data_IF_301810740437
#
_entry.id   IF_301810740437
#
_cell.length_a   1.000
_cell.length_b   1.000
_cell.length_c   1.000
_cell.angle_alpha   90.00
_cell.angle_beta   90.00
_cell.angle_gamma   90.00
#
_symmetry.space_group_name_H-M   'P 1'
#
loop_
_entity.id
_entity.type
_entity.pdbx_description
1 polymer ?
#
# COMPACT_ATOMS: atom_id res chain seq x y z
N UNK A 1 1.62 -35.31 -7.58
CA UNK A 1 3.25 -35.63 -8.01
C UNK A 1 3.52 -35.65 -6.48
N UNK A 2 4.45 -36.57 -6.03
CA UNK A 2 4.69 -36.69 -4.65
C UNK A 2 6.28 -35.96 -4.59
N UNK A 3 6.54 -34.93 -3.82
CA UNK A 3 7.46 -34.04 -4.05
C UNK A 3 8.53 -34.77 -2.71
N UNK A 4 8.26 -35.98 -2.32
CA UNK A 4 9.21 -36.52 -1.17
C UNK A 4 10.06 -37.76 -1.84
N UNK A 5 11.50 -37.47 -1.93
CA UNK A 5 12.60 -38.41 -2.75
C UNK A 5 12.66 -39.35 -2.18
N UNK A 6 11.53 -40.17 -1.13
CA UNK A 6 11.74 -41.73 -0.77
C UNK A 6 10.63 -42.44 -1.47
N UNK A 7 10.88 -43.47 -2.25
CA UNK A 7 10.24 -44.85 -2.62
C UNK A 7 9.44 -45.05 -1.76
N UNK A 8 8.38 -46.24 -2.29
CA UNK A 8 7.72 -47.15 -1.40
C UNK A 8 8.80 -48.05 -0.64
N UNK A 9 9.45 -48.49 -1.67
CA UNK A 9 10.36 -49.43 -0.70
C UNK A 9 11.79 -48.99 0.52
N UNK A 10 11.68 -47.20 0.17
CA UNK A 10 12.60 -47.16 0.79
C UNK A 10 11.96 -46.47 2.53
N UNK A 11 10.61 -46.32 2.31
CA UNK A 11 9.84 -46.27 3.26
C UNK A 11 9.47 -47.42 4.00
N UNK A 12 9.09 -48.61 3.28
CA UNK A 12 9.60 -50.11 3.86
C UNK A 12 10.36 -50.49 5.04
N UNK A 13 11.65 -49.85 4.41
CA UNK A 13 13.02 -50.38 4.82
C UNK A 13 12.77 -49.17 6.57
N UNK A 14 12.56 -47.89 5.97
CA UNK A 14 12.44 -46.92 7.74
C UNK A 14 12.02 -47.57 8.63
N UNK A 15 10.30 -48.00 8.15
CA UNK A 15 9.59 -48.64 9.14
C UNK A 15 10.32 -49.83 9.74
N UNK A 16 10.51 -50.79 8.92
CA UNK A 16 11.62 -51.90 8.98
C UNK A 16 12.20 -51.65 10.12
N UNK A 17 12.61 -50.82 10.33
CA UNK A 17 14.49 -50.40 11.23
C UNK A 17 13.88 -50.28 12.67
N UNK A 18 12.78 -49.22 11.96
CA UNK A 18 11.68 -48.53 13.02
C UNK A 18 11.04 -49.61 14.33
N UNK A 19 10.83 -51.24 13.37
CA UNK A 19 10.24 -52.27 13.75
C UNK A 19 8.24 -51.51 13.78
N UNK A 20 8.14 -51.05 12.83
CA UNK A 20 6.61 -50.83 12.40
C UNK A 20 6.19 -51.29 10.87
N UNK A 21 5.22 -51.13 11.13
CA UNK A 21 3.97 -52.08 10.37
C UNK A 21 3.45 -50.77 8.88
N UNK A 22 3.33 -49.59 9.58
CA UNK A 22 2.65 -48.15 9.06
C UNK A 22 3.31 -47.08 9.54
N UNK A 23 3.20 -45.85 8.96
CA UNK A 23 2.91 -44.59 9.09
C UNK A 23 2.52 -44.49 10.09
N UNK A 24 0.73 -44.85 9.99
CA UNK A 24 0.45 -44.61 10.92
C UNK A 24 0.38 -44.43 12.49
N UNK A 25 1.30 -45.89 12.60
CA UNK A 25 1.53 -46.33 13.76
C UNK A 25 2.91 -45.48 14.96
N UNK A 26 3.65 -44.54 13.83
CA UNK A 26 4.07 -43.37 14.72
C UNK A 26 3.51 -42.74 15.69
N UNK A 27 2.25 -42.17 15.11
CA UNK A 27 1.73 -41.55 15.76
C UNK A 27 0.60 -42.51 17.38
N UNK A 28 0.90 -43.55 17.43
CA UNK A 28 0.64 -44.61 18.50
C UNK A 28 0.52 -43.79 20.14
N UNK A 29 1.72 -42.99 20.31
CA UNK A 29 2.05 -42.13 21.08
C UNK A 29 0.50 -41.23 21.84
N UNK A 30 -0.14 -40.67 19.92
CA UNK A 30 -1.39 -39.56 20.55
C UNK A 30 -2.41 -40.14 20.87
N UNK A 31 -3.19 -39.87 22.15
CA UNK A 31 -4.28 -40.36 22.26
C UNK A 31 -5.53 -40.83 21.97
N UNK A 32 -6.26 -41.89 21.37
CA UNK A 32 -7.78 -41.71 20.01
C UNK A 32 -8.40 -40.78 20.24
N UNK A 33 -8.62 -39.90 21.71
CA UNK A 33 -9.56 -39.18 21.85
C UNK A 33 -9.23 -37.72 21.34
N UNK A 34 -7.74 -37.47 21.18
CA UNK A 34 -7.63 -36.37 20.42
C UNK A 34 -7.10 -36.49 19.01
N UNK A 35 -7.04 -37.84 18.73
CA UNK A 35 -6.59 -37.35 17.04
C UNK A 35 -7.97 -37.39 15.87
N UNK A 36 -7.62 -36.15 15.54
CA UNK A 36 -8.29 -36.04 14.39
C UNK A 36 -8.31 -36.91 13.53
N UNK A 37 -10.10 -37.46 13.26
CA UNK A 37 -10.28 -38.56 12.56
C UNK A 37 -9.93 -38.15 11.02
N UNK A 38 -9.32 -36.86 10.39
CA UNK A 38 -8.93 -36.39 9.02
C UNK A 38 -9.53 -35.02 8.88
N UNK A 39 -8.90 -34.38 7.68
CA UNK A 39 -9.10 -33.22 7.11
C UNK A 39 -10.78 -33.27 6.29
N UNK A 40 -11.53 -32.68 6.38
CA UNK A 40 -12.77 -32.24 5.38
C UNK A 40 -12.37 -31.23 4.74
N UNK A 41 -11.49 -31.80 3.44
CA UNK A 41 -11.29 -30.79 2.25
C UNK A 41 -11.73 -31.58 1.22
N UNK A 42 -11.87 -30.96 0.51
CA UNK A 42 -12.85 -31.16 -0.95
C UNK A 42 -10.93 -32.18 -2.05
N UNK A 43 -11.76 -32.85 -2.42
CA UNK A 43 -10.81 -34.13 -3.27
C UNK A 43 -9.84 -32.66 -4.36
N UNK A 44 -8.49 -33.10 -4.41
CA UNK A 44 -7.59 -32.39 -5.25
C UNK A 44 -8.10 -32.42 -6.54
N UNK A 45 -7.71 -30.98 -7.34
CA UNK A 45 -8.11 -30.58 -8.69
C UNK A 45 -6.88 -30.89 -9.37
N UNK A 46 -7.00 -31.04 -10.70
CA UNK A 46 -5.75 -30.74 -11.87
C UNK A 46 -5.74 -29.15 -12.03
N UNK A 47 -4.37 -29.47 -12.45
CA UNK A 47 -3.92 -27.53 -12.47
C UNK A 47 -5.27 -27.45 -13.44
N UNK A 48 -5.37 -27.64 -14.48
CA UNK A 48 -6.58 -27.43 -15.78
C UNK A 48 -7.95 -27.54 -14.89
N UNK A 49 -8.36 -27.75 -14.53
CA UNK A 49 -9.43 -27.44 -13.54
C UNK A 49 -9.29 -26.55 -12.24
N UNK A 50 -8.58 -26.15 -11.61
CA UNK A 50 -8.41 -25.32 -10.98
C UNK A 50 -7.87 -24.11 -11.44
N UNK A 51 -7.53 -23.67 -12.38
CA UNK A 51 -7.12 -22.35 -13.53
C UNK A 51 -8.61 -22.37 -14.22
N UNK A 52 -9.74 -23.14 -14.53
CA UNK A 52 -10.85 -23.11 -15.14
C UNK A 52 -11.67 -22.25 -14.03
N UNK A 53 -11.85 -22.85 -12.64
CA UNK A 53 -12.57 -22.37 -11.40
C UNK A 53 -12.22 -20.78 -11.27
N UNK A 54 -10.66 -20.70 -11.40
CA UNK A 54 -10.34 -19.30 -10.56
C UNK A 54 -10.61 -18.48 -11.86
N UNK A 55 -10.60 -18.55 -13.55
CA UNK A 55 -10.66 -17.79 -14.10
C UNK A 55 -12.17 -17.93 -14.29
N UNK A 56 -13.32 -18.71 -13.60
CA UNK A 56 -14.40 -18.40 -13.37
C UNK A 56 -14.43 -17.54 -12.37
N UNK A 57 -13.93 -17.27 -11.31
CA UNK A 57 -14.23 -16.43 -9.89
C UNK A 57 -13.97 -15.54 -10.39
N UNK A 58 -13.13 -15.28 -10.99
CA UNK A 58 -12.15 -13.76 -11.39
C UNK A 58 -13.19 -12.79 -12.43
N UNK A 59 -13.66 -13.59 -13.51
CA UNK A 59 -14.95 -12.86 -14.28
C UNK A 59 -15.92 -12.04 -13.69
N UNK A 60 -15.90 -12.83 -12.27
CA UNK A 60 -17.52 -11.90 -11.88
C UNK A 60 -16.81 -10.78 -11.35
N UNK A 61 -15.28 -10.30 -11.36
CA UNK A 61 -15.10 -9.01 -10.68
C UNK A 61 -15.69 -7.86 -12.01
N UNK A 62 -15.93 -6.56 -12.00
CA UNK A 62 -16.09 -5.76 -12.78
C UNK A 62 -15.10 -4.88 -13.07
N UNK A 63 -14.02 -5.15 -14.03
CA UNK A 63 -12.78 -4.48 -14.41
C UNK A 63 -13.14 -3.61 -15.44
N UNK A 64 -14.50 -3.51 -16.14
CA UNK A 64 -14.99 -2.53 -17.26
C UNK A 64 -15.26 -0.94 -16.12
N UNK A 65 -15.55 -1.02 -15.21
CA UNK A 65 -15.86 0.13 -14.31
C UNK A 65 -15.07 1.51 -15.06
N UNK A 66 -15.42 2.16 -15.19
CA UNK A 66 -14.85 3.95 -14.84
C UNK A 66 -14.94 3.91 -13.13
N UNK A 67 -13.60 3.93 -12.48
CA UNK A 67 -13.54 4.56 -11.65
C UNK A 67 -13.27 6.00 -10.97
N UNK A 68 -13.79 6.47 -9.96
CA UNK A 68 -13.31 7.49 -9.38
C UNK A 68 -12.84 7.38 -7.90
N UNK A 69 -12.57 6.30 -7.50
CA UNK A 69 -12.69 5.39 -5.88
C UNK A 69 -10.93 6.06 -6.10
N UNK A 70 -10.82 6.51 -4.35
CA UNK A 70 -8.96 6.92 -4.16
C UNK A 70 -9.37 6.57 -2.75
N UNK A 71 -9.16 7.58 -1.53
CA UNK A 71 -9.44 7.41 -0.37
C UNK A 71 -7.95 6.19 -0.12
N UNK A 72 -7.30 6.61 -0.38
CA UNK A 72 -6.03 5.85 -0.06
C UNK A 72 -5.34 4.78 -1.06
N UNK A 73 -6.24 4.74 -2.09
CA UNK A 73 -5.42 3.44 -2.73
C UNK A 73 -5.88 3.92 -4.22
N UNK A 74 -5.21 3.83 -5.00
CA UNK A 74 -5.26 4.91 -6.13
C UNK A 74 -4.62 3.87 -6.97
N UNK A 75 -5.41 3.90 -8.30
CA UNK A 75 -5.16 3.28 -9.84
C UNK A 75 -4.41 4.20 -10.28
N UNK A 76 -3.15 3.83 -10.70
CA UNK A 76 -2.36 4.33 -11.81
C UNK A 76 -1.74 3.27 -12.75
N UNK A 77 -1.39 3.32 -14.04
CA UNK A 77 -0.71 2.82 -15.11
C UNK A 77 0.58 2.16 -14.37
N UNK A 78 0.65 0.75 -14.38
CA UNK A 78 1.84 0.26 -14.54
C UNK A 78 2.61 -0.70 -15.84
N UNK A 79 3.49 0.28 -15.66
CA UNK A 79 4.81 -0.06 -16.52
C UNK A 79 4.97 -1.74 -16.62
N UNK A 80 4.64 -2.38 -17.92
CA UNK A 80 4.98 -3.39 -18.07
C UNK A 80 6.60 -3.82 -17.57
N UNK A 81 7.72 -3.18 -17.76
CA UNK A 81 8.91 -3.30 -16.78
C UNK A 81 8.96 -4.10 -15.56
N UNK A 82 7.59 -3.45 -14.48
CA UNK A 82 7.50 -3.59 -13.59
C UNK A 82 7.07 -4.97 -13.45
N UNK A 83 6.21 -5.19 -13.94
CA UNK A 83 6.01 -7.32 -14.16
C UNK A 83 6.97 -8.21 -14.65
N UNK A 84 7.59 -7.47 -15.65
CA UNK A 84 8.66 -8.22 -15.95
C UNK A 84 10.28 -8.22 -14.94
N UNK A 85 9.90 -7.15 -14.21
CA UNK A 85 11.19 -7.31 -12.53
C UNK A 85 10.71 -8.08 -12.24
N UNK A 86 9.54 -8.20 -11.18
CA UNK A 86 9.03 -8.34 -10.01
C UNK A 86 8.83 -10.17 -10.43
N UNK A 87 8.46 -10.42 -11.34
CA UNK A 87 8.05 -11.75 -11.59
C UNK A 87 9.36 -12.58 -11.80
N UNK A 88 10.54 -12.30 -12.12
CA UNK A 88 11.86 -13.17 -12.00
C UNK A 88 12.38 -13.85 -10.72
N UNK A 89 12.74 -15.10 -10.98
CA UNK A 89 12.50 -16.30 -9.44
C UNK A 89 13.43 -15.78 -8.97
N UNK A 90 14.57 -15.37 -9.21
CA UNK A 90 15.47 -14.25 -8.31
C UNK A 90 14.91 -13.50 -7.25
N UNK A 91 13.90 -12.54 -6.99
CA UNK A 91 13.08 -11.65 -6.70
C UNK A 91 11.71 -11.93 -5.79
N UNK A 92 11.03 -13.36 -6.76
CA UNK A 92 9.99 -13.17 -6.52
C UNK A 92 9.92 -14.47 -5.65
N UNK A 93 11.49 -15.17 -5.16
CA UNK A 93 11.23 -16.44 -4.17
C UNK A 93 12.38 -15.66 -2.55
N UNK A 94 12.84 -14.94 -3.53
CA UNK A 94 13.64 -14.17 -2.56
C UNK A 94 13.03 -14.10 -0.65
N UNK A 95 14.03 -13.91 0.08
CA UNK A 95 13.36 -13.66 1.10
C UNK A 95 14.34 -13.17 1.94
N UNK A 96 14.68 -12.92 3.86
CA UNK A 96 15.44 -11.90 3.91
C UNK A 96 16.96 -12.08 4.05
N UNK A 97 17.07 -11.40 3.11
CA UNK A 97 19.10 -11.10 2.82
C UNK A 97 19.94 -11.39 3.89
N UNK A 98 19.70 -12.33 4.87
CA UNK A 98 20.59 -12.36 6.14
C UNK A 98 22.26 -12.45 5.54
N UNK A 99 22.67 -13.46 4.74
CA UNK A 99 23.77 -13.61 3.96
C UNK A 99 24.19 -12.61 2.61
N UNK A 100 24.75 -11.96 3.13
CA UNK A 100 25.34 -10.30 2.02
C UNK A 100 25.80 -11.39 1.05
N UNK A 101 26.56 -12.55 1.57
CA UNK A 101 27.95 -13.13 0.03
C UNK A 101 26.69 -13.29 -0.63
N UNK A 102 25.60 -14.11 -0.74
CA UNK A 102 24.51 -14.46 -1.76
C UNK A 102 23.60 -13.83 -1.88
N UNK A 103 23.41 -12.72 -1.49
CA UNK A 103 22.31 -11.56 -1.93
C UNK A 103 22.71 -10.03 -2.12
N UNK A 104 23.67 -9.96 -2.73
CA UNK A 104 23.68 -9.01 -3.13
C UNK A 104 22.72 -7.96 -3.88
N UNK A 105 22.16 -8.62 -4.87
CA UNK A 105 21.20 -8.15 -6.03
C UNK A 105 19.91 -7.75 -5.04
N UNK A 106 19.97 -8.57 -4.54
CA UNK A 106 18.34 -8.47 -3.18
C UNK A 106 18.82 -7.06 -2.23
N UNK A 107 19.97 -6.75 -1.84
CA UNK A 107 19.84 -5.96 -0.82
C UNK A 107 20.55 -4.66 -1.31
N UNK A 108 20.86 -4.69 -3.04
CA UNK A 108 21.00 -3.62 -3.78
C UNK A 108 19.64 -3.40 -3.93
N UNK A 109 18.82 -3.75 -4.68
CA UNK A 109 17.63 -3.71 -4.72
C UNK A 109 16.79 -2.56 -3.69
N UNK A 110 16.68 -2.66 -2.49
CA UNK A 110 16.82 -2.45 -1.02
C UNK A 110 17.52 -0.89 -0.87
N UNK A 111 18.67 -1.39 -1.06
CA UNK A 111 19.35 -0.04 -0.89
C UNK A 111 18.95 1.22 -2.01
N UNK A 112 18.42 0.93 -3.71
CA UNK A 112 18.25 1.41 -4.55
C UNK A 112 16.62 1.98 -4.21
N UNK A 113 15.80 1.15 -3.59
CA UNK A 113 14.81 1.59 -2.67
C UNK A 113 14.93 2.73 -1.82
N UNK A 114 15.75 2.73 -0.86
CA UNK A 114 15.81 3.82 0.15
C UNK A 114 16.57 4.73 -0.63
N UNK A 115 17.46 4.62 -1.33
CA UNK A 115 17.69 6.29 -2.61
C UNK A 115 16.97 7.13 -2.75
N UNK A 116 16.07 5.89 -3.37
CA UNK A 116 14.66 6.49 -4.50
C UNK A 116 13.67 7.49 -3.46
N UNK A 117 13.02 7.20 -2.54
CA UNK A 117 12.69 7.37 -1.30
C UNK A 117 13.06 8.76 -1.09
N UNK A 118 14.13 8.21 -0.31
CA UNK A 118 14.95 9.39 0.34
C UNK A 118 15.31 10.60 -0.50
N UNK A 119 15.30 10.77 -1.66
CA UNK A 119 15.27 12.25 -2.89
C UNK A 119 13.98 12.33 -3.39
N UNK A 120 12.62 11.39 -3.17
CA UNK A 120 11.02 11.98 -3.30
C UNK A 120 10.75 12.21 -1.89
N UNK A 121 10.91 12.66 -0.67
CA UNK A 121 10.20 12.66 0.84
C UNK A 121 11.65 14.14 1.10
N UNK A 122 12.71 14.04 0.52
CA UNK A 122 13.93 15.01 1.15
C UNK A 122 14.57 14.52 2.59
N UNK A 123 14.24 13.67 2.33
CA UNK A 123 14.63 12.68 4.30
C UNK A 123 15.37 11.58 3.78
N UNK A 124 16.95 11.80 4.44
CA UNK A 124 18.30 11.06 4.31
C UNK A 124 18.17 9.69 4.72
N UNK A 125 17.66 8.98 5.65
CA UNK A 125 17.39 7.68 6.10
C UNK A 125 16.14 7.24 6.24
N UNK A 126 15.69 5.98 5.40
CA UNK A 126 14.69 5.68 4.56
C UNK A 126 14.75 4.20 5.10
N UNK A 127 13.86 3.41 6.00
CA UNK A 127 13.52 2.06 6.05
C UNK A 127 13.70 1.20 4.61
N UNK A 128 14.05 -0.11 5.21
CA UNK A 128 13.71 -0.87 3.58
C UNK A 128 12.29 -0.94 3.26
N UNK A 129 11.11 -0.60 3.97
CA UNK A 129 10.50 -0.57 3.98
C UNK A 129 9.32 -1.52 5.28
N UNK A 130 8.16 -0.99 5.33
CA UNK A 130 7.03 -1.14 5.66
C UNK A 130 6.03 -2.18 5.46
N UNK A 131 4.80 -2.41 6.17
CA UNK A 131 3.73 -3.36 5.77
C UNK A 131 3.19 -2.37 4.82
N UNK A 132 2.90 -1.24 5.25
CA UNK A 132 1.55 0.10 4.43
C UNK A 132 1.84 1.08 5.13
N UNK A 133 1.27 2.27 4.77
CA UNK A 133 1.56 3.30 5.24
C UNK A 133 0.62 3.35 6.64
N UNK A 134 -0.29 2.85 6.69
CA UNK A 134 -0.85 2.94 8.08
C UNK A 134 0.06 2.66 9.55
N UNK A 135 0.19 1.39 8.80
CA UNK A 135 1.51 0.97 9.93
C UNK A 135 3.10 1.38 9.77
N UNK A 136 2.85 2.27 8.68
CA UNK A 136 4.11 3.32 9.02
C UNK A 136 3.97 4.43 9.35
N UNK A 137 2.93 5.16 9.51
CA UNK A 137 2.18 5.73 10.28
C UNK A 137 2.40 5.77 12.16
N UNK A 138 1.90 4.34 12.48
CA UNK A 138 2.03 4.37 13.31
C UNK A 138 3.14 3.92 14.45
N UNK A 139 4.21 3.63 13.27
CA UNK A 139 5.74 3.18 13.90
C UNK A 139 6.27 4.63 13.76
N UNK A 140 5.92 5.66 13.15
CA UNK A 140 6.35 6.98 13.35
C UNK A 140 6.05 7.16 14.30
N UNK A 141 4.99 7.25 15.02
CA UNK A 141 4.42 7.66 16.22
C UNK A 141 4.82 7.26 17.36
N UNK A 142 5.46 5.89 17.40
CA UNK A 142 5.97 5.25 18.67
C UNK A 142 7.69 5.64 18.51
N UNK A 143 8.20 5.79 17.18
CA UNK A 143 9.59 6.30 17.38
C UNK A 143 9.44 7.72 17.57
N UNK A 144 8.69 8.84 17.63
CA UNK A 144 8.61 10.05 18.14
C UNK A 144 8.56 10.02 19.52
N UNK A 145 7.44 8.75 20.02
CA UNK A 145 7.35 8.84 21.60
C UNK A 145 8.76 8.32 22.24
N UNK A 146 9.52 7.17 21.19
CA UNK A 146 10.86 6.68 21.59
C UNK A 146 11.98 7.94 21.62
N UNK A 147 12.20 8.78 20.81
CA UNK A 147 12.85 9.69 20.70
C UNK A 147 12.84 11.05 21.49
N UNK A 148 11.66 11.70 22.03
CA UNK A 148 11.49 12.78 22.87
C UNK A 148 11.05 12.35 24.38
N UNK A 149 10.77 11.08 24.62
CA UNK A 149 10.25 10.62 25.76
C UNK A 149 9.24 11.15 26.40
N UNK A 150 8.01 11.63 25.34
CA UNK A 150 6.95 11.98 25.83
C UNK A 150 5.97 11.43 25.27
N UNK A 151 4.56 11.22 25.85
CA UNK A 151 3.82 10.22 25.66
C UNK A 151 2.60 10.66 24.90
N UNK A 152 2.04 11.85 24.36
CA UNK A 152 1.34 12.45 23.88
C UNK A 152 1.71 12.65 22.37
N UNK A 153 0.50 12.17 21.30
CA UNK A 153 1.11 12.48 20.10
C UNK A 153 -0.33 13.17 19.54
N UNK A 154 -0.68 14.16 19.14
CA UNK A 154 -1.35 14.78 18.01
C UNK A 154 -1.44 14.51 16.69
N UNK A 155 -2.63 14.26 16.20
CA UNK A 155 -3.18 13.86 14.54
C UNK A 155 -3.92 14.52 14.08
N UNK A 156 -4.04 15.29 13.29
CA UNK A 156 -4.88 15.61 12.44
C UNK A 156 -5.77 14.45 11.89
N UNK A 157 -7.60 15.10 12.33
CA UNK A 157 -8.31 13.88 12.25
C UNK A 157 -8.72 13.72 10.46
N UNK A 158 -8.02 15.13 9.63
CA UNK A 158 -7.86 15.00 8.20
C UNK A 158 -6.82 14.07 7.58
N UNK A 159 -6.00 13.15 8.60
CA UNK A 159 -5.30 12.26 8.33
C UNK A 159 -6.23 10.80 8.07
N UNK A 160 -5.64 10.14 6.54
CA UNK A 160 -6.30 9.30 6.05
C UNK A 160 -6.73 8.05 7.23
N UNK A 161 -7.96 7.55 7.44
CA UNK A 161 -8.65 6.94 8.52
C UNK A 161 -8.29 5.85 9.09
N UNK A 162 -7.64 4.96 8.53
CA UNK A 162 -6.97 3.66 8.11
C UNK A 162 -5.72 4.10 9.00
N UNK A 163 -4.71 5.36 8.88
CA UNK A 163 -3.81 5.52 9.77
C UNK A 163 -3.85 6.03 10.98
N UNK A 164 -5.10 6.97 11.05
CA UNK A 164 -5.55 7.25 12.40
C UNK A 164 -5.71 6.05 13.46
N UNK A 165 -6.77 5.34 12.98
CA UNK A 165 -6.82 3.88 13.69
C UNK A 165 -5.28 2.65 14.27
N UNK A 166 -4.98 2.27 12.78
CA UNK A 166 -3.65 1.71 13.32
C UNK A 166 -2.67 2.77 14.17
N UNK A 167 -2.27 4.10 14.30
CA UNK A 167 -1.92 4.75 14.82
C UNK A 167 -2.52 4.65 16.72
N UNK A 168 -4.14 4.58 17.00
CA UNK A 168 -4.26 4.13 17.78
C UNK A 168 -4.12 2.98 18.65
N UNK A 169 -4.01 2.34 17.77
CA UNK A 169 -4.27 0.58 18.17
C UNK A 169 -2.72 0.95 18.95
N UNK A 170 -1.79 0.93 18.45
CA UNK A 170 -0.43 1.05 18.46
C UNK A 170 0.01 1.93 19.46
N UNK A 171 -0.82 3.29 19.66
CA UNK A 171 -0.12 3.71 20.83
C UNK A 171 -0.93 3.47 22.10
N UNK A 172 -2.05 3.04 21.68
CA UNK A 172 -3.12 2.51 23.57
C UNK A 172 -2.35 2.12 24.26
N UNK A 173 -1.95 2.77 25.26
CA UNK A 173 -1.56 2.26 26.90
C UNK A 173 -1.69 3.33 27.90
N UNK A 174 -2.32 2.27 29.17
CA UNK A 174 -2.29 3.84 30.17
C UNK A 174 -1.90 4.43 29.92
N UNK A 175 -0.43 4.79 29.98
CA UNK A 175 0.45 5.85 29.66
C UNK A 175 1.01 6.57 28.76
N UNK A 176 -0.07 6.49 27.58
CA UNK A 176 0.01 7.13 26.09
C UNK A 176 -1.24 8.11 26.17
N UNK A 177 -1.14 9.08 25.07
CA UNK A 177 -2.72 9.57 25.01
C UNK A 177 -2.49 9.84 23.10
N UNK A 178 -3.31 9.75 22.48
CA UNK A 178 -3.66 10.00 21.04
C UNK A 178 -4.64 11.00 20.88
N UNK A 179 -4.56 12.36 20.67
CA UNK A 179 -5.54 13.28 20.47
C UNK A 179 -5.60 13.69 18.97
N UNK A 180 -6.84 13.84 18.52
CA UNK A 180 -7.28 13.93 17.24
C UNK A 180 -7.54 15.61 17.18
N UNK A 181 -6.71 16.83 16.08
CA UNK A 181 -7.15 18.16 15.89
C UNK A 181 -8.15 18.00 14.79
N UNK A 182 -9.23 19.14 15.36
CA UNK A 182 -10.00 19.18 14.48
C UNK A 182 -9.82 19.76 13.17
N UNK A 183 -10.73 20.04 12.05
CA UNK A 183 -10.21 20.50 10.78
C UNK A 183 -11.22 21.99 11.08
N UNK A 184 -10.50 22.87 9.98
CA UNK A 184 -11.47 24.42 9.46
C UNK A 184 -12.44 23.97 8.81
N UNK A 185 -13.25 25.01 8.40
CA UNK A 185 -13.93 24.75 7.46
C UNK A 185 -13.61 24.64 5.78
N UNK A 186 -12.36 25.11 5.70
CA UNK A 186 -12.03 24.69 4.44
C UNK A 186 -11.13 23.78 4.52
N UNK A 187 -11.28 22.46 5.37
CA UNK A 187 -10.79 20.90 5.64
C UNK A 187 -9.41 20.68 5.63
N UNK A 188 -9.26 22.17 5.70
CA UNK A 188 -7.19 21.81 6.64
C UNK A 188 -7.32 21.68 8.37
N UNK A 189 -6.37 21.48 8.73
CA UNK A 189 -6.07 21.27 10.20
C UNK A 189 -6.03 22.79 11.17
N UNK A 190 -6.92 22.69 11.77
CA UNK A 190 -6.99 23.89 12.70
C UNK A 190 -5.94 24.35 13.47
N UNK A 191 -4.89 25.22 13.06
CA UNK A 191 -3.74 25.34 13.53
C UNK A 191 -3.48 26.16 14.77
N UNK A 192 -4.45 26.99 14.94
CA UNK A 192 -5.20 27.69 16.52
C UNK A 192 -5.04 26.61 17.67
N UNK A 193 -6.00 25.22 17.28
CA UNK A 193 -6.51 24.55 18.01
C UNK A 193 -5.26 23.42 18.35
N UNK A 194 -4.43 23.26 16.86
CA UNK A 194 -2.74 22.82 17.55
C UNK A 194 -1.72 23.58 18.54
N UNK A 195 -1.84 24.76 18.12
CA UNK A 195 -1.01 25.95 19.13
C UNK A 195 -1.43 25.73 20.34
N UNK A 196 -2.65 25.70 20.70
CA UNK A 196 -3.45 25.53 22.44
C UNK A 196 -3.43 24.20 22.69
N UNK A 197 -3.34 22.90 22.06
CA UNK A 197 -2.87 21.67 22.28
C UNK A 197 -1.07 21.44 22.66
N UNK A 198 -0.21 22.44 21.93
CA UNK A 198 1.07 22.81 22.23
C UNK A 198 1.49 23.49 23.69
N UNK A 199 1.18 24.33 23.55
CA UNK A 199 1.09 25.39 24.70
C UNK A 199 0.81 24.42 26.35
N UNK A 200 0.11 23.17 26.42
CA UNK A 200 -0.29 22.57 27.25
C UNK A 200 0.83 21.99 28.24
N UNK A 201 1.27 22.49 29.27
CA UNK A 201 2.43 22.16 30.05
C UNK A 201 2.71 20.40 30.71
N UNK A 202 1.65 20.83 31.43
CA UNK A 202 1.09 19.38 31.67
C UNK A 202 0.88 17.98 31.02
N UNK A 203 1.17 18.12 29.70
CA UNK A 203 0.64 16.94 28.46
C UNK A 203 1.44 17.13 27.58
N UNK A 204 3.37 17.10 27.85
CA UNK A 204 4.21 17.39 26.74
C UNK A 204 3.91 16.71 25.58
N UNK A 205 4.02 17.14 24.26
CA UNK A 205 3.72 16.44 23.03
C UNK A 205 4.85 15.69 22.44
N UNK A 206 4.45 14.71 21.96
CA UNK A 206 5.90 13.56 21.45
C UNK A 206 5.55 14.15 19.80
N UNK A 207 4.68 14.41 19.58
CA UNK A 207 4.23 14.52 17.85
C UNK A 207 3.88 14.84 17.45
N UNK A 208 3.52 15.93 16.61
CA UNK A 208 2.47 16.22 15.55
C UNK A 208 2.36 15.56 14.51
N UNK A 209 1.15 14.63 13.95
CA UNK A 209 1.13 14.43 12.51
C UNK A 209 -0.07 14.97 11.44
N UNK A 210 0.42 15.33 10.71
CA UNK A 210 -0.40 15.73 9.41
C UNK A 210 -0.40 15.44 8.16
N UNK A 211 -1.49 15.01 7.61
CA UNK A 211 -1.35 14.37 6.08
C UNK A 211 -1.23 15.12 4.74
N UNK A 212 -0.30 15.00 3.79
CA UNK A 212 -0.11 15.84 2.57
C UNK A 212 -0.23 15.33 1.07
N UNK A 213 -1.12 14.98 0.41
CA UNK A 213 -3.03 15.76 0.68
C UNK A 213 -3.53 15.16 1.91
N UNK A 214 -4.26 16.08 2.03
CA UNK A 214 -5.29 15.41 3.41
C UNK A 214 -6.02 13.81 2.99
N UNK A 215 -6.59 13.63 3.74
CA UNK A 215 -8.59 12.51 4.03
C UNK A 215 -8.78 13.38 2.56
N UNK A 216 -8.97 14.76 2.46
CA UNK A 216 -10.48 15.47 1.66
C UNK A 216 -9.76 15.91 0.85
N UNK A 217 -8.51 15.47 0.24
CA UNK A 217 -7.75 15.95 -0.80
C UNK A 217 -6.90 16.94 -0.28
N UNK A 218 -7.43 17.71 0.53
CA UNK A 218 -6.61 19.52 0.51
C UNK A 218 -5.33 19.39 1.16
N UNK A 219 -4.87 20.35 0.49
CA UNK A 219 -3.47 20.84 0.66
C UNK A 219 -2.98 21.33 2.30
N UNK A 220 -2.56 21.34 3.18
CA UNK A 220 -2.00 21.65 4.11
C UNK A 220 -1.00 22.50 4.55
N UNK A 221 -1.14 23.85 5.08
CA UNK A 221 -0.25 24.71 5.98
C UNK A 221 0.98 23.85 6.52
N UNK A 222 1.57 22.50 5.90
CA UNK A 222 2.62 22.26 6.27
C UNK A 222 3.86 22.69 6.85
N UNK A 223 4.77 23.99 6.81
CA UNK A 223 5.58 24.55 6.79
C UNK A 223 4.90 25.31 8.27
N UNK A 224 4.01 25.73 8.35
CA UNK A 224 3.62 26.38 9.56
C UNK A 224 3.49 25.22 10.50
N UNK A 225 2.73 24.23 10.19
CA UNK A 225 2.34 23.16 11.52
C UNK A 225 4.02 22.63 11.68
N UNK A 226 5.01 22.56 11.08
CA UNK A 226 6.32 22.27 11.47
C UNK A 226 6.94 23.19 12.31
N UNK A 227 6.54 24.14 11.99
CA UNK A 227 7.21 25.75 12.96
C UNK A 227 6.61 25.06 14.44
N UNK A 228 5.35 25.38 14.36
CA UNK A 228 4.29 25.18 15.30
C UNK A 228 5.05 24.15 16.54
N UNK A 229 5.43 22.82 15.16
CA UNK A 229 5.86 21.30 16.45
C UNK A 229 6.81 21.65 17.21
N UNK A 230 7.73 22.40 16.45
CA UNK A 230 8.89 22.47 17.00
C UNK A 230 9.73 23.29 17.69
N UNK A 231 8.90 24.41 17.58
CA UNK A 231 9.15 25.71 19.10
C UNK A 231 8.34 24.73 20.02
N UNK A 232 7.44 23.89 20.61
CA UNK A 232 7.21 23.31 21.70
C UNK A 232 8.16 21.99 21.46
N UNK A 233 9.17 21.72 21.09
CA UNK A 233 9.99 20.55 21.01
C UNK A 233 9.36 19.24 20.76
N UNK A 234 8.19 19.21 19.67
CA UNK A 234 7.85 18.07 19.41
C UNK A 234 8.49 18.11 17.75
N UNK A 235 8.12 16.28 17.40
CA UNK A 235 8.89 16.06 16.43
C UNK A 235 7.48 15.88 15.53
N UNK A 236 7.65 16.77 13.71
CA UNK A 236 6.85 16.83 13.19
C UNK A 236 6.78 15.40 12.08
N UNK A 237 5.58 15.08 12.03
CA UNK A 237 5.42 13.43 11.37
C UNK A 237 4.61 13.86 9.92
N UNK A 238 4.73 13.61 8.74
CA UNK A 238 4.41 14.39 7.43
C UNK A 238 3.91 12.97 7.21
N UNK A 239 2.66 12.66 7.02
CA UNK A 239 1.93 11.64 5.95
C UNK A 239 1.57 12.09 4.75
N UNK A 240 2.42 11.53 3.77
CA UNK A 240 2.13 11.60 2.59
C UNK A 240 1.70 10.67 1.19
N UNK A 241 1.08 11.13 0.04
CA UNK A 241 0.58 10.61 -1.00
C UNK A 241 1.89 10.81 -2.23
N UNK A 242 2.41 9.47 -2.26
CA UNK A 242 3.99 9.82 -3.10
C UNK A 242 3.68 10.19 -4.32
N UNK A 243 3.37 10.33 -5.32
CA UNK A 243 2.68 10.74 -6.60
C UNK A 243 2.74 12.40 -6.63
N UNK A 244 2.18 12.51 -5.31
CA UNK A 244 1.82 13.61 -5.18
C UNK A 244 3.06 15.11 -4.85
N UNK A 245 4.05 14.51 -4.64
CA UNK A 245 5.59 14.79 -3.84
C UNK A 245 6.82 15.16 -5.36
N UNK A 246 5.58 14.51 -6.45
CA UNK A 246 6.11 14.93 -8.00
C UNK A 246 6.44 16.39 -8.01
N UNK A 247 5.19 17.61 -7.83
CA UNK A 247 4.76 18.75 -8.07
C UNK A 247 4.41 19.24 -6.55
N UNK A 248 4.53 18.38 -5.35
CA UNK A 248 4.29 19.31 -4.38
C UNK A 248 5.85 19.36 -3.22
N UNK A 249 6.40 20.35 -2.65
CA UNK A 249 7.08 20.45 -2.06
C UNK A 249 7.67 19.14 -0.76
N UNK A 250 8.76 18.68 -1.12
CA UNK A 250 9.51 17.79 -0.45
C UNK A 250 9.27 17.55 1.43
N UNK A 251 8.48 16.57 2.04
CA UNK A 251 8.89 16.53 4.04
C UNK A 251 9.90 17.00 4.34
N UNK A 252 11.24 16.95 3.83
CA UNK A 252 12.22 17.44 4.38
C UNK A 252 12.49 19.10 3.90
N UNK A 253 12.29 19.56 3.20
CA UNK A 253 12.00 21.22 2.70
C UNK A 253 11.38 21.75 3.62
N UNK A 254 9.65 21.08 4.20
CA UNK A 254 9.24 22.33 5.17
C UNK A 254 9.00 21.50 6.49
N UNK A 255 10.33 20.96 7.00
CA UNK A 255 10.73 20.65 8.27
C UNK A 255 10.32 19.31 8.56
N UNK A 256 9.64 18.34 8.11
CA UNK A 256 9.61 17.51 8.66
C UNK A 256 10.57 16.44 9.51
N UNK A 257 10.46 15.59 10.30
CA UNK A 257 11.37 15.10 11.00
C UNK A 257 11.24 13.43 10.87
N UNK A 258 10.06 13.25 9.95
CA UNK A 258 9.69 11.70 9.70
C UNK A 258 8.78 11.79 8.77
N UNK A 259 8.75 11.18 7.82
CA UNK A 259 8.01 11.04 6.65
C UNK A 259 7.28 9.41 6.67
N UNK A 260 6.28 9.43 6.50
CA UNK A 260 5.33 8.32 6.21
C UNK A 260 4.43 8.07 4.98
N UNK A 261 4.12 7.29 4.88
CA UNK A 261 2.91 6.63 3.48
C UNK A 261 2.78 5.71 3.45
N UNK A 262 2.07 5.32 1.91
CA UNK A 262 1.49 3.96 1.49
C UNK A 262 2.27 4.60 -0.14
N UNK A 263 3.05 3.22 -0.27
CA UNK A 263 3.79 2.93 -1.73
C UNK A 263 3.02 2.14 -2.64
N UNK A 264 1.82 2.02 -2.34
CA UNK A 264 0.44 1.61 -3.52
C UNK A 264 0.74 1.97 -4.81
N UNK A 265 0.38 3.11 -4.98
CA UNK A 265 0.46 4.16 -6.31
C UNK A 265 2.07 3.67 -6.98
N UNK A 266 3.42 3.54 -6.05
CA UNK A 266 4.00 3.12 -7.24
C UNK A 266 4.48 1.54 -7.62
N UNK A 267 3.30 1.70 -8.73
CA UNK A 267 3.68 0.36 -9.47
C UNK A 267 3.31 -1.13 -8.67
N UNK A 268 1.88 -0.62 -7.73
CA UNK A 268 1.75 -1.60 -7.34
C UNK A 268 -0.23 -1.72 -7.29
N UNK A 269 -0.76 -3.15 -8.25
CA UNK A 269 -2.28 -2.99 -8.11
C UNK A 269 -2.81 -3.03 -6.81
N UNK A 270 -3.86 -2.34 -6.88
CA UNK A 270 -4.75 -2.42 -5.81
C UNK A 270 -5.24 -3.87 -5.82
N UNK A 271 -5.16 -4.65 -4.40
CA UNK A 271 -5.73 -5.65 -4.34
C UNK A 271 -6.72 -6.43 -3.06
N UNK A 272 -7.61 -5.93 -2.89
CA UNK A 272 -8.25 -6.26 -1.42
C UNK A 272 -7.68 -5.98 -0.26
N UNK A 273 -6.87 -4.81 -0.49
CA UNK A 273 -6.48 -4.55 1.00
C UNK A 273 -4.79 -4.97 1.73
N UNK A 274 -4.10 -5.52 0.20
CA UNK A 274 -2.67 -5.98 0.01
C UNK A 274 -2.42 -6.72 -0.72
N UNK A 275 -1.18 -7.07 -1.17
CA UNK A 275 0.26 -6.33 0.02
C UNK A 275 0.23 -4.91 -0.65
N UNK A 276 0.67 -4.12 -0.11
CA UNK A 276 1.64 -2.91 -0.04
C UNK A 276 2.46 -2.64 -0.08
N UNK A 277 3.58 -1.48 0.83
CA UNK A 277 4.75 -0.88 0.83
C UNK A 277 4.66 0.04 1.52
N UNK A 278 4.45 0.34 3.34
CA UNK A 278 4.93 1.49 3.61
C UNK A 278 5.95 1.92 3.56
N UNK A 279 6.40 3.42 3.21
CA UNK A 279 7.18 4.08 3.38
C UNK A 279 7.48 4.98 4.91
N UNK A 280 8.63 4.58 4.98
CA UNK A 280 9.03 5.44 6.58
C UNK A 280 10.58 6.28 6.22
N UNK A 281 10.68 7.19 6.76
CA UNK A 281 11.98 8.25 6.57
C UNK A 281 12.15 8.93 7.53
N UNK A 282 13.37 9.56 7.78
CA UNK A 282 13.58 10.40 9.10
C UNK A 282 14.82 10.93 8.51
N UNK A 283 15.45 11.97 9.50
CA UNK A 283 16.09 12.95 9.43
C UNK A 283 17.36 12.06 10.23
N UNK A 284 18.28 11.88 9.92
CA UNK A 284 19.79 11.46 10.21
C UNK A 284 19.81 11.65 11.43
N UNK A 285 19.46 12.67 12.37
CA UNK A 285 19.16 12.13 13.70
C UNK A 285 18.59 11.58 14.60
N UNK A 286 17.82 10.51 13.87
CA UNK A 286 16.38 10.04 13.98
C UNK A 286 17.11 8.66 13.21
N UNK A 287 18.06 8.19 12.78
CA UNK A 287 18.50 7.18 12.23
C UNK A 287 18.73 5.89 13.39
N UNK A 288 19.17 6.11 14.55
CA UNK A 288 19.47 4.97 15.40
C UNK A 288 17.80 4.43 16.10
N UNK A 289 16.55 5.08 15.84
CA UNK A 289 15.28 5.41 15.89
C UNK A 289 14.57 4.87 15.31
N UNK A 290 15.15 4.77 13.85
CA UNK A 290 13.65 4.18 12.93
C UNK A 290 14.02 2.65 12.99
N UNK A 291 12.36 2.30 13.39
CA UNK A 291 12.45 0.79 12.91
C UNK A 291 12.04 0.14 11.71
N UNK A 292 12.30 -1.20 11.67
CA UNK A 292 12.90 -1.97 10.36
C UNK A 292 14.05 -2.01 10.27
N UNK A 293 14.41 -2.48 8.78
CA UNK A 293 15.86 -2.90 8.70
C UNK A 293 16.44 -1.56 7.81
N UNK A 294 17.53 -1.59 7.79
CA UNK A 294 18.61 -0.67 6.57
C UNK A 294 19.61 -1.39 6.14
N UNK A 295 19.20 -0.95 4.92
CA UNK A 295 20.80 -1.61 3.90
C UNK A 295 21.59 -0.16 3.83
N UNK A 296 22.96 -0.84 4.36
CA UNK A 296 23.58 0.61 3.74
C UNK A 296 25.08 -0.32 2.51
N UNK A 297 25.83 1.19 1.98
CA UNK A 297 26.94 0.73 0.60
C UNK A 297 28.63 0.31 2.04
N UNK A 298 29.10 -0.56 0.98
CA UNK A 298 29.99 -0.80 1.94
C UNK A 298 31.26 -1.45 0.83
N UNK A 299 32.15 -1.51 1.30
CA UNK A 299 33.15 -2.20 -0.14
C UNK A 299 33.62 -4.15 0.72
N UNK A 300 33.51 -4.92 -0.25
CA UNK A 300 34.34 -6.20 -0.22
C UNK A 300 35.65 -6.25 -0.20
N UNK A 301 36.26 -7.46 0.36
CA UNK A 301 37.96 -7.62 0.50
C UNK A 301 38.51 -6.75 -0.62
N UNK A 302 38.11 -7.13 -2.42
CA UNK A 302 38.61 -6.59 -2.96
C UNK A 302 38.69 -5.22 -3.14
N UNK A 303 37.77 -4.56 -2.64
CA UNK A 303 37.47 -3.17 -2.78
C UNK A 303 36.44 -2.86 -3.56
N UNK A 304 35.59 -3.80 -4.06
CA UNK A 304 34.40 -3.63 -4.72
C UNK A 304 32.73 -3.35 -4.19
N UNK A 305 32.63 -2.76 -4.74
CA UNK A 305 30.75 -1.97 -4.06
C UNK A 305 30.21 -3.11 -3.44
N UNK A 306 29.95 -3.12 -2.39
CA UNK A 306 28.88 -4.11 -1.62
C UNK A 306 27.54 -4.02 -0.59
N UNK A 307 26.81 -4.62 -0.73
CA UNK A 307 25.54 -4.05 0.16
C UNK A 307 25.69 -4.97 1.67
N UNK A 308 25.14 -4.47 3.08
CA UNK A 308 24.74 -5.21 3.92
C UNK A 308 23.89 -4.44 4.45
N UNK A 309 23.02 -5.59 5.52
CA UNK A 309 22.26 -4.74 6.60
C UNK A 309 23.32 -4.13 7.52
N UNK A 310 22.48 -3.01 7.78
CA UNK A 310 23.37 -2.38 8.99
C UNK A 310 22.56 -1.94 10.33
N UNK A 311 23.02 -1.25 11.55
CA UNK A 311 22.51 -1.46 12.62
C UNK A 311 21.27 -2.37 13.10
N UNK A 312 21.79 -3.72 12.88
CA UNK A 312 20.63 -4.67 13.05
C UNK A 312 20.14 -4.62 15.05
N UNK A 313 21.14 -4.49 15.56
CA UNK A 313 21.35 -4.77 16.84
C UNK A 313 19.67 -3.57 18.05
N UNK A 314 19.32 -2.90 16.98
CA UNK A 314 17.80 -2.48 17.47
C UNK A 314 16.41 -3.28 16.80
N UNK A 315 16.67 -4.51 16.29
CA UNK A 315 15.46 -4.90 15.59
C UNK A 315 15.69 -6.24 16.74
N UNK A 316 14.28 -7.16 16.24
CA UNK A 316 13.67 -7.78 18.01
C UNK A 316 14.43 -9.05 17.47
N UNK A 317 15.08 -9.50 16.55
CA UNK A 317 15.95 -10.94 16.66
C UNK A 317 17.47 -11.02 17.71
N UNK A 318 17.02 -9.70 17.57
CA UNK A 318 18.57 -9.31 18.84
C UNK A 318 18.32 -8.97 20.23
N UNK A 319 17.36 -7.62 19.79
CA UNK A 319 16.94 -6.69 21.31
C UNK A 319 15.33 -7.50 22.04
N UNK A 320 14.86 -8.35 21.00
CA UNK A 320 13.55 -9.23 21.68
C UNK A 320 12.73 -8.08 21.99
N UNK A 321 12.59 -8.32 23.28
CA UNK A 321 11.10 -7.40 24.07
C UNK A 321 11.62 -5.73 24.44
N UNK A 322 13.18 -5.64 24.23
CA UNK A 322 13.90 -4.15 23.73
C UNK A 322 13.79 -3.65 22.66
N UNK A 323 13.19 -4.62 21.64
CA UNK A 323 13.56 -3.75 20.04
C UNK A 323 12.65 -2.40 20.00
N UNK A 324 13.02 -1.79 18.90
CA UNK A 324 12.16 -0.42 18.68
C UNK A 324 10.98 -1.18 17.87
N UNK A 325 10.58 -2.35 17.58
CA UNK A 325 10.00 -2.23 16.74
C UNK A 325 9.45 -4.10 16.92
N UNK A 326 8.02 -4.44 16.47
CA UNK A 326 7.75 -5.77 16.41
C UNK A 326 7.99 -6.05 14.91
N UNK A 327 8.44 -5.67 13.82
CA UNK A 327 8.43 -5.61 12.21
C UNK A 327 9.57 -6.57 11.85
N UNK A 328 9.25 -7.64 11.54
CA UNK A 328 10.43 -8.68 10.87
C UNK A 328 10.42 -8.62 9.75
N UNK A 329 9.68 -9.33 9.22
CA UNK A 329 10.16 -9.12 7.06
C UNK A 329 9.20 -7.81 7.24
N UNK A 330 10.04 -7.72 5.68
CA UNK A 330 8.83 -5.85 5.17
C UNK A 330 8.38 -6.69 4.00
N UNK A 331 8.28 -5.51 2.74
CA UNK A 331 7.71 -6.11 1.91
C UNK A 331 8.48 -6.01 0.46
N UNK A 332 9.54 -6.26 0.58
CA UNK A 332 10.52 -6.56 -0.25
C UNK A 332 10.50 -6.79 -1.69
N UNK A 333 9.71 -6.79 -2.04
CA UNK A 333 8.69 -7.10 -3.40
C UNK A 333 8.21 -6.26 -3.90
N UNK A 334 7.24 -5.87 -3.29
CA UNK A 334 6.63 -4.33 -3.07
C UNK A 334 7.23 -3.17 -3.19
N UNK A 335 8.26 -3.30 -2.47
CA UNK A 335 10.17 -2.37 -2.79
C UNK A 335 10.42 -2.03 -3.60
N UNK A 336 10.49 -3.32 -4.83
CA UNK A 336 11.13 -3.54 -6.12
C UNK A 336 10.45 -3.15 -6.91
N UNK A 337 8.80 -3.63 -6.84
CA UNK A 337 8.00 -2.69 -7.82
C UNK A 337 7.95 -1.24 -7.82
N UNK A 338 8.12 -0.35 -6.50
CA UNK A 338 8.45 0.62 -6.14
C UNK A 338 9.50 1.18 -6.88
N UNK A 339 10.35 0.65 -6.57
CA UNK A 339 12.30 0.62 -7.40
C UNK A 339 12.14 0.90 -9.03
N UNK A 340 11.47 0.21 -9.32
CA UNK A 340 11.22 -0.76 -11.16
C UNK A 340 10.44 0.89 -11.49
N UNK A 341 8.73 1.31 -11.20
CA UNK A 341 8.21 2.18 -11.31
C UNK A 341 8.68 3.15 -11.47
N UNK A 342 9.61 4.11 -10.18
CA UNK A 342 10.15 5.06 -9.94
C UNK A 342 11.38 5.19 -10.68
N UNK A 343 11.96 4.40 -11.42
CA UNK A 343 12.87 4.11 -11.97
C UNK A 343 12.80 4.29 -13.68
N UNK A 344 11.71 3.61 -14.35
CA UNK A 344 11.09 3.59 -15.56
C UNK A 344 10.25 5.29 -15.66
N UNK A 345 10.05 5.75 -14.47
CA UNK A 345 9.56 6.83 -15.01
C UNK A 345 10.65 8.34 -15.12
N UNK A 346 10.50 7.86 -14.08
CA UNK A 346 12.12 9.23 -13.92
C UNK A 346 11.28 10.16 -12.88
N UNK A 347 11.70 11.26 -12.56
CA UNK A 347 11.16 12.96 -12.53
C UNK A 347 10.28 13.32 -12.99
N UNK A 348 10.38 12.95 -14.45
CA UNK A 348 10.04 13.95 -15.18
C UNK A 348 8.24 13.08 -15.51
N UNK A 349 8.30 11.61 -15.73
CA UNK A 349 6.95 11.04 -15.74
C UNK A 349 6.18 10.68 -14.51
N UNK A 350 6.95 11.06 -13.23
CA UNK A 350 6.01 11.04 -12.35
C UNK A 350 5.44 12.35 -12.12
N UNK A 351 6.37 13.26 -12.46
CA UNK A 351 5.31 15.09 -12.08
C UNK A 351 4.27 14.76 -13.55
N UNK A 352 4.42 14.13 -14.83
CA UNK A 352 3.04 14.00 -15.64
C UNK A 352 2.25 13.58 -14.74
N UNK A 353 2.37 12.23 -14.28
CA UNK A 353 1.46 11.21 -13.52
C UNK A 353 0.12 12.06 -12.90
N UNK A 354 1.19 13.24 -11.77
CA UNK A 354 0.58 13.73 -10.64
C UNK A 354 -0.52 14.74 -11.31
N UNK A 355 0.79 15.31 -12.33
CA UNK A 355 0.13 16.88 -13.07
C UNK A 355 -1.09 16.19 -13.95
N UNK A 356 -1.37 15.26 -14.41
CA UNK A 356 -2.43 14.75 -15.42
C UNK A 356 -3.62 14.32 -14.58
N UNK A 357 -3.10 13.60 -13.41
CA UNK A 357 -4.26 13.41 -12.58
C UNK A 357 -5.00 15.21 -11.55
N UNK A 358 -4.35 16.03 -11.36
CA UNK A 358 -4.40 17.20 -10.99
C UNK A 358 -5.36 17.73 -11.71
N UNK A 359 -5.22 17.64 -13.55
CA UNK A 359 -5.87 18.68 -14.40
C UNK A 359 -7.44 17.61 -14.51
N UNK A 360 -7.24 16.22 -14.21
CA UNK A 360 -8.57 15.74 -15.00
C UNK A 360 -9.63 15.86 -13.41
N UNK A 361 -9.18 15.97 -12.05
CA UNK A 361 -9.66 16.74 -10.91
C UNK A 361 -10.56 18.15 -11.25
N UNK A 362 -9.31 18.94 -11.61
CA UNK A 362 -10.08 19.93 -12.16
C UNK A 362 -11.25 20.30 -13.26
N UNK A 363 -11.44 18.99 -14.28
CA UNK A 363 -11.71 19.27 -14.96
C UNK A 363 -13.37 18.28 -14.57
N UNK A 364 -13.58 17.56 -13.57
CA UNK A 364 -14.48 16.85 -13.16
C UNK A 364 -14.90 17.72 -12.29
N UNK A 365 -14.55 18.93 -11.41
CA UNK A 365 -14.95 19.72 -10.51
C UNK A 365 -15.62 20.74 -11.66
N UNK A 366 -15.34 21.14 -12.31
CA UNK A 366 -15.76 22.24 -13.45
C UNK A 366 -17.15 21.28 -14.12
N UNK A 367 -16.90 20.17 -14.51
CA UNK A 367 -18.05 19.47 -15.00
C UNK A 367 -19.35 19.24 -13.98
N UNK A 368 -18.91 18.79 -12.70
CA UNK A 368 -19.81 18.64 -11.27
C UNK A 368 -20.58 20.32 -11.35
N UNK A 369 -20.07 20.85 -11.19
CA UNK A 369 -20.12 22.26 -10.67
C UNK A 369 -21.23 23.11 -12.21
N UNK A 370 -21.13 22.60 -13.01
CA UNK A 370 -22.03 22.47 -14.43
C UNK A 370 -23.34 22.13 -13.68
N UNK A 371 -23.72 20.93 -13.30
CA UNK A 371 -25.03 20.58 -13.19
C UNK A 371 -25.56 20.82 -11.34
N UNK A 372 -24.61 22.22 -10.77
CA UNK A 372 -24.80 21.90 -9.36
C UNK A 372 -24.18 21.63 -8.33
N UNK A 373 -23.73 20.62 -8.52
CA UNK A 373 -22.56 19.89 -7.43
C UNK A 373 -21.18 20.53 -6.85
N UNK A 374 -21.29 20.86 -5.73
CA UNK A 374 -20.61 21.91 -5.57
C UNK A 374 -19.19 21.15 -3.83
N UNK A 375 -18.16 21.33 -4.12
CA UNK A 375 -17.38 20.93 -3.38
C UNK A 375 -17.64 20.76 -1.78
N UNK A 376 -17.07 20.41 -1.04
CA UNK A 376 -17.49 20.43 0.37
C UNK A 376 -16.46 21.37 1.23
N UNK A 377 -15.65 21.41 0.83
CA UNK A 377 -14.02 22.01 1.59
C UNK A 377 -13.88 22.61 0.55
N UNK A 378 -13.51 24.27 1.07
CA UNK A 378 -12.83 25.44 0.14
C UNK A 378 -11.18 25.37 0.08
N UNK A 379 -10.71 24.53 0.67
CA UNK A 379 -9.30 24.61 -0.01
C UNK A 379 -8.72 24.26 -0.83
N UNK A 380 -7.67 24.60 -1.04
CA UNK A 380 -6.96 23.85 -2.06
C UNK A 380 -6.59 22.59 -2.31
N UNK A 381 -6.58 21.85 -3.39
CA UNK A 381 -6.36 20.41 -3.54
C UNK A 381 -5.82 19.98 -5.25
N UNK A 382 -5.42 18.66 -4.71
CA UNK A 382 -4.95 18.29 -5.89
C UNK A 382 -5.36 17.63 -6.75
N UNK A 383 -5.34 15.94 -6.54
CA UNK A 383 -5.95 14.97 -7.55
C UNK A 383 -7.29 14.68 -6.96
N UNK A 384 -7.62 14.37 -5.74
CA UNK A 384 -8.62 14.30 -4.55
C UNK A 384 -9.59 15.45 -4.44
N UNK A 385 -11.52 14.98 -4.50
CA UNK A 385 -11.56 16.36 -4.07
C UNK A 385 -12.88 15.34 -3.40
N UNK A 386 -13.58 15.87 -1.92
CA UNK A 386 -14.90 15.80 -1.52
C UNK A 386 -15.62 16.75 -2.25
N UNK A 387 -16.70 16.28 -2.90
CA UNK A 387 -18.17 16.78 -3.07
C UNK A 387 -19.56 16.56 -2.55
N UNK A 388 -20.45 17.63 -2.63
CA UNK A 388 -21.67 17.29 -1.52
C UNK A 388 -22.61 16.39 -2.62
N UNK A 389 -23.59 15.57 -2.05
CA UNK A 389 -24.31 14.59 -3.53
C UNK A 389 -25.44 14.10 -2.81
N UNK A 390 -26.58 15.18 -2.78
CA UNK A 390 -27.86 14.60 -1.91
C UNK A 390 -28.16 13.47 -2.25
N UNK A 391 -28.35 12.37 -1.19
CA UNK A 391 -28.65 10.67 -1.93
C UNK A 391 -27.52 10.02 -1.68
N UNK A 392 -26.18 10.38 -1.73
CA UNK A 392 -24.69 9.96 -1.88
C UNK A 392 -24.91 8.23 -2.42
N UNK A 393 -25.42 7.59 -1.28
CA UNK A 393 -25.38 6.11 -1.17
C UNK A 393 -26.19 5.53 -2.26
N UNK A 394 -27.12 6.31 -2.87
CA UNK A 394 -28.45 6.17 -3.97
C UNK A 394 -27.73 6.33 -5.50
N UNK A 395 -27.33 7.55 -5.41
CA UNK A 395 -26.35 8.01 -6.23
C UNK A 395 -25.34 7.05 -7.08
N UNK A 396 -24.58 6.44 -6.01
CA UNK A 396 -23.80 5.79 -5.94
C UNK A 396 -24.11 4.70 -6.51
N UNK A 397 -25.26 3.93 -6.43
CA UNK A 397 -25.69 2.75 -6.63
C UNK A 397 -26.39 2.57 -8.02
N UNK A 398 -26.96 3.83 -8.34
CA UNK A 398 -27.55 4.14 -9.67
C UNK A 398 -25.87 4.16 -11.14
N UNK A 399 -24.86 4.64 -10.17
CA UNK A 399 -23.74 4.86 -11.11
C UNK A 399 -23.45 3.84 -11.12
N UNK A 400 -23.05 2.97 -10.03
CA UNK A 400 -22.60 1.48 -10.60
C UNK A 400 -23.29 0.62 -11.55
N UNK A 401 -24.44 0.38 -11.50
CA UNK A 401 -25.41 0.39 -12.61
C UNK A 401 -25.04 0.31 -13.92
N UNK A 402 -24.61 2.38 -14.36
CA UNK A 402 -24.29 2.50 -15.25
C UNK A 402 -22.20 2.07 -15.96
N UNK A 403 -22.03 1.49 -14.89
CA UNK A 403 -20.81 1.30 -15.35
C UNK A 403 -19.78 1.98 -14.50
N UNK A 404 -19.99 3.27 -13.66
CA UNK A 404 -18.96 3.91 -12.66
C UNK A 404 -18.89 3.86 -11.05
N UNK A 405 -17.90 3.36 -10.85
CA UNK A 405 -17.69 3.42 -9.54
C UNK A 405 -17.22 4.93 -9.13
N UNK A 406 -18.25 5.20 -8.70
CA UNK A 406 -18.64 7.02 -7.79
C UNK A 406 -17.09 6.81 -6.73
N UNK A 407 -17.02 7.78 -5.91
CA UNK A 407 -15.53 8.26 -5.02
C UNK A 407 -16.22 7.32 -3.81
N UNK A 408 -15.78 7.56 -2.49
CA UNK A 408 -15.71 7.15 -1.48
C UNK A 408 -16.96 7.80 -0.32
N UNK A 409 -17.32 7.37 0.42
CA UNK A 409 -18.91 8.09 0.78
C UNK A 409 -18.24 7.94 2.42
N UNK A 410 -17.76 9.29 2.33
CA UNK A 410 -17.46 9.86 3.69
C UNK A 410 -17.95 9.63 4.96
N UNK A 411 -19.26 9.37 4.84
CA UNK A 411 -19.92 9.35 6.00
C UNK A 411 -19.57 7.77 6.83
N UNK A 412 -19.33 7.07 5.85
CA UNK A 412 -18.39 5.99 6.83
C UNK A 412 -17.36 6.00 7.30
N UNK A 413 -16.70 7.13 7.67
CA UNK A 413 -15.16 7.74 8.47
C UNK A 413 -15.57 8.78 8.90
N UNK A 414 -16.34 9.55 8.89
CA UNK A 414 -16.90 9.96 9.74
C UNK A 414 -18.63 10.29 9.90
N UNK A 415 -19.20 9.69 10.54
CA UNK A 415 -20.90 9.51 11.45
C UNK A 415 -20.82 10.07 11.81
N UNK A 416 -20.62 11.25 12.78
CA UNK A 416 -20.85 12.21 13.37
C UNK A 416 -20.60 13.61 12.56
N UNK A 417 -19.84 13.90 11.76
CA UNK A 417 -20.29 14.84 10.80
C UNK A 417 -21.21 15.17 10.20
N UNK A 418 -22.05 15.99 10.20
CA UNK A 418 -23.37 16.51 9.17
C UNK A 418 -23.02 16.95 8.17
N UNK A 419 -21.74 17.54 8.15
CA UNK A 419 -21.35 18.05 6.46
C UNK A 419 -20.82 16.49 5.24
N UNK A 420 -20.36 15.91 6.34
CA UNK A 420 -19.49 14.87 5.32
C UNK A 420 -20.88 13.60 4.91
N UNK A 421 -21.99 13.75 5.52
CA UNK A 421 -23.31 12.90 5.45
C UNK A 421 -23.67 12.65 3.68
N UNK A 422 -23.30 13.07 3.14
CA UNK A 422 -24.06 13.18 1.92
C UNK A 422 -22.47 13.77 1.17
N UNK A 423 -21.31 13.58 1.33
CA UNK A 423 -20.50 13.12 0.66
C UNK A 423 -20.10 12.22 0.16
N UNK A 424 -19.27 12.45 -1.47
CA UNK A 424 -18.06 11.76 -1.53
C UNK A 424 -17.04 12.16 -2.06
N UNK A 425 -16.18 11.51 -2.00
CA UNK A 425 -14.53 11.65 -1.91
C UNK A 425 -14.16 10.96 -3.47
N UNK A 426 -13.86 11.70 -3.88
CA UNK A 426 -13.79 11.86 -5.57
C UNK A 426 -12.37 11.37 -6.39
N UNK A 427 -11.41 10.40 -6.42
CA UNK A 427 -10.02 10.68 -7.03
C UNK A 427 -10.16 10.66 -8.27
N UNK A 428 -8.86 11.58 -9.11
CA UNK A 428 -8.68 11.39 -10.08
C UNK A 428 -7.28 10.93 -10.54
N UNK A 429 -6.77 10.10 -11.26
CA UNK A 429 -5.50 9.69 -11.76
C UNK A 429 -5.72 10.16 -13.27
N UNK A 430 -3.90 9.70 -13.75
CA UNK A 430 -3.82 9.61 -15.21
C UNK A 430 -4.71 8.71 -16.27
N UNK A 431 -5.54 7.71 -15.57
CA UNK A 431 -6.24 6.73 -15.60
C UNK A 431 -7.43 7.20 -16.10
N UNK A 432 -7.97 8.45 -15.34
CA UNK A 432 -8.62 8.89 -15.70
C UNK A 432 -8.98 9.99 -17.10
N UNK A 433 -9.73 8.98 -17.97
CA UNK A 433 -9.76 9.35 -19.02
C UNK A 433 -11.47 10.06 -19.45
N UNK A 434 -11.64 10.75 -20.65
CA UNK A 434 -13.37 11.14 -21.30
C UNK A 434 -13.24 9.79 -21.79
N UNK A 435 -14.09 8.72 -21.72
CA UNK A 435 -14.63 7.69 -22.59
C UNK A 435 -14.22 7.86 -24.01
N UNK A 436 -13.35 7.66 -24.96
CA UNK A 436 -13.18 7.66 -26.13
C UNK A 436 -14.79 7.07 -26.54
N UNK A 437 -15.51 8.23 -27.95
CA UNK A 437 -16.83 8.21 -28.39
C UNK A 437 -17.03 6.49 -28.47
N UNK A 438 -18.18 5.68 -27.76
CA UNK A 438 -18.00 4.42 -27.87
C UNK A 438 -18.46 4.04 -29.29
N UNK A 439 -17.05 3.39 -30.09
CA UNK A 439 -17.35 2.50 -31.55
C UNK A 439 -18.47 1.86 -31.27
N UNK A 440 -19.62 2.25 -32.19
CA UNK A 440 -20.94 1.36 -32.40
C UNK A 440 -19.94 -0.17 -32.41
N UNK A 441 -20.48 -1.20 -31.46
CA UNK A 441 -20.52 -2.52 -31.54
C UNK A 441 -20.94 -2.68 -32.88
N UNK A 442 -20.01 -3.44 -33.34
CA UNK A 442 -20.38 -3.96 -34.59
C UNK A 442 -21.40 -4.86 -34.59
N UNK A 443 -22.68 -4.74 -35.24
CA UNK A 443 -23.82 -5.64 -34.82
C UNK A 443 -23.24 -6.86 -35.42
N UNK A 444 -23.19 -7.76 -34.25
CA UNK A 444 -22.78 -8.84 -34.33
C UNK A 444 -22.81 -9.98 -36.05
N UNK A 445 -22.33 -10.17 -36.52
CA UNK A 445 -22.08 -10.83 -38.35
C UNK A 445 -23.09 -12.22 -37.70
N UNK A 446 -23.99 -12.41 -38.20
CA UNK A 446 -24.55 -13.80 -38.09
C UNK A 446 -23.36 -14.90 -38.17
N UNK A 447 -23.28 -15.61 -37.50
CA UNK A 447 -22.40 -16.89 -37.19
C UNK A 447 -22.32 -17.54 -38.81
N UNK A 448 -21.57 -17.57 -39.43
CA UNK A 448 -22.13 -18.54 -41.04
C UNK A 448 -22.08 -19.89 -40.39
N UNK A 449 -23.86 -20.22 -40.90
CA UNK A 449 -24.04 -21.18 -40.88
C UNK A 449 -23.07 -22.81 -41.22
N UNK A 450 -22.93 -23.63 -40.77
CA UNK A 450 -21.93 -25.05 -41.09
C UNK A 450 -22.30 -25.35 -42.17
N UNK A 451 -21.72 -24.95 -43.34
CA UNK A 451 -21.39 -25.99 -44.38
C UNK A 451 -21.51 -27.08 -44.56
N UNK A 452 -23.18 -27.84 -45.09
CA UNK A 452 -23.27 -29.41 -45.31
C UNK A 452 -21.82 -29.98 -46.04
N UNK A 453 -21.77 -31.54 -45.11
CA UNK A 453 -20.45 -31.72 -45.92
C UNK A 453 -20.42 -32.34 -47.24
N UNK A 454 -19.61 -31.97 -48.39
CA UNK A 454 -19.39 -32.19 -49.38
C UNK A 454 -19.56 -33.81 -49.67
N UNK A 455 -20.41 -34.82 -50.46
CA UNK A 455 -20.22 -35.77 -50.60
C UNK A 455 -18.73 -36.23 -51.05
N UNK A 456 -18.14 -37.17 -50.73
CA UNK A 456 -16.93 -37.92 -51.28
C UNK A 456 -17.32 -38.12 -52.75
N UNK A 457 -16.85 -37.89 -54.13
CA UNK A 457 -16.96 -37.89 -55.56
C UNK A 457 -15.85 -39.48 -55.05
N UNK A 458 -16.16 -40.62 -55.75
CA UNK A 458 -16.26 -41.86 -55.61
C UNK A 458 -14.29 -41.91 -56.82
N UNK A 459 -13.63 -41.98 -56.33
CA UNK A 459 -11.88 -42.53 -57.27
C UNK A 459 -12.14 -44.03 -57.82
N UNK A 460 -13.21 -43.87 -58.90
CA UNK A 460 -12.46 -45.14 -60.20
C UNK A 460 -11.08 -44.92 -60.05
N UNK A 461 -10.58 -46.56 -59.51
CA UNK A 461 -9.70 -47.16 -60.35
C UNK A 461 -9.32 -47.52 -62.20
N UNK A 462 -8.89 -46.59 -62.86
CA UNK A 462 -8.21 -47.49 -63.75
C UNK A 462 -7.12 -48.46 -64.17
N UNK A 463 -7.07 -49.64 -64.21
CA UNK A 463 -5.75 -50.43 -64.18
C UNK A 463 -5.00 -50.05 -65.19
#
# INVERSE_FOLDING_TARGET
MVYGPHTQADRERMLATLGLDSVERLFDDIPPAVRAAGLDLPAPRSELELVRELQALAARNRVDLVSFLGAGVYRHHIPASVDAVISRGEFATAYTPYQPEISQGTLQTVFEFQSLIAELVGLPVVSASHYDGATATAEAALMAVRATRRQRVLISRAVHRHAVEATRTYVTSPSRDLAELPTLEDGSTDLAALEAALADPEHPVAAVIIGQPNAFGILEPMARAAELAHAAGALFVAVVEPVSLAVLAPPGEYGADIAAGDGQPLGIAPAYGGPSVGLLACSEALMRQIPGRLVGRTTDLDGRRAFVMTLRAREQDIRRDKAASNICTNQALCALAATTYLATLGPHGLGDVAATGAAMARRLEDALAGIGVQRVHGGAYLSELAVTVPGARDVHGALLERGILAGFELARWYPDDPRLRDALLLSCTELTTTPPPRRPIPSERPCPSPRAPRRAAGCRRRS
#
